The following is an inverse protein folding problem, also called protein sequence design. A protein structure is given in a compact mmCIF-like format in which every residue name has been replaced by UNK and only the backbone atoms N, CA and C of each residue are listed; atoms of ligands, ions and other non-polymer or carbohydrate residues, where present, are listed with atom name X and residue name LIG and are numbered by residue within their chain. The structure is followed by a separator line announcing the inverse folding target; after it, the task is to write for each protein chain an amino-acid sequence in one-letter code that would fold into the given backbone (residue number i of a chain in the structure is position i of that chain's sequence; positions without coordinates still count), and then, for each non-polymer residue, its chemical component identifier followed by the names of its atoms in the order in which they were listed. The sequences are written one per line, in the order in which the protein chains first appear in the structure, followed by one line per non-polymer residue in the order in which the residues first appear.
data_IF_031368327667
#
_entry.id   IF_031368327667
#
_cell.length_a   1.000
_cell.length_b   1.000
_cell.length_c   1.000
_cell.angle_alpha   90.00
_cell.angle_beta   90.00
_cell.angle_gamma   90.00
#
_symmetry.space_group_name_H-M   'P 1'
#
loop_
_entity.id
_entity.type
_entity.pdbx_description
1 polymer ?
#
# COMPACT_ATOMS: atom_id res chain seq x y z
N UNK A 1 24.56 -7.73 -6.43
CA UNK A 1 23.55 -7.52 -6.38
C UNK A 1 22.47 -8.32 -5.61
N UNK A 2 21.60 -7.87 -4.68
CA UNK A 2 20.86 -8.64 -3.75
C UNK A 2 19.61 -8.50 -4.61
N UNK A 3 19.66 -10.08 -4.44
CA UNK A 3 18.07 -10.19 -5.59
C UNK A 3 16.47 -10.46 -4.95
N UNK A 4 16.79 -9.79 -3.47
CA UNK A 4 15.83 -10.22 -2.59
C UNK A 4 14.14 -9.35 -2.54
N UNK A 5 14.73 -7.79 -3.68
CA UNK A 5 13.74 -7.48 -4.04
C UNK A 5 12.72 -7.45 -4.76
N UNK A 6 12.94 -8.21 -5.70
CA UNK A 6 12.31 -9.19 -7.38
C UNK A 6 11.14 -9.82 -6.59
N UNK A 7 11.96 -10.62 -5.94
CA UNK A 7 11.15 -11.92 -5.45
C UNK A 7 10.05 -11.61 -4.68
N UNK A 8 9.78 -10.59 -3.69
CA UNK A 8 8.65 -10.10 -3.02
C UNK A 8 7.94 -9.08 -4.37
N UNK A 9 8.26 -8.14 -5.09
CA UNK A 9 7.21 -7.77 -6.26
C UNK A 9 6.47 -8.63 -6.46
N UNK A 10 7.01 -9.27 -7.16
CA UNK A 10 6.02 -10.78 -8.60
C UNK A 10 5.37 -11.25 -7.49
N UNK A 11 5.83 -11.76 -6.13
CA UNK A 11 4.86 -12.48 -5.56
C UNK A 11 3.71 -11.46 -4.94
N UNK A 12 3.64 -9.67 -4.27
CA UNK A 12 2.85 -8.96 -4.87
C UNK A 12 1.89 -8.87 -5.76
N UNK A 13 2.48 -8.62 -6.62
CA UNK A 13 1.91 -8.33 -8.23
C UNK A 13 0.98 -9.33 -8.43
N UNK A 14 1.11 -10.91 -8.33
CA UNK A 14 0.49 -12.16 -8.60
C UNK A 14 -0.60 -12.26 -7.10
N UNK A 15 -0.36 -11.41 -6.16
CA UNK A 15 -1.49 -11.83 -5.00
C UNK A 15 -2.57 -10.73 -5.63
N UNK A 16 -2.40 -9.79 -5.61
CA UNK A 16 -3.07 -8.71 -6.75
C UNK A 16 -3.38 -8.60 -7.77
N UNK A 17 -3.51 -9.74 -8.94
CA UNK A 17 -3.75 -9.71 -9.74
C UNK A 17 -3.17 -9.27 -10.73
N UNK A 18 -1.73 -8.65 -10.19
CA UNK A 18 -1.04 -7.78 -11.52
C UNK A 18 -0.62 -8.62 -12.59
N UNK A 19 0.02 -8.62 -13.87
CA UNK A 19 0.62 -9.64 -14.87
C UNK A 19 2.14 -9.07 -14.76
N UNK A 20 2.12 -7.70 -14.46
CA UNK A 20 3.41 -7.77 -14.63
C UNK A 20 4.01 -6.98 -13.08
N UNK A 21 5.30 -7.27 -12.25
CA UNK A 21 5.52 -6.36 -11.55
C UNK A 21 5.98 -4.80 -11.45
N UNK A 22 6.02 -4.64 -12.87
CA UNK A 22 6.65 -3.09 -13.32
C UNK A 22 5.42 -2.44 -13.08
N UNK A 23 4.45 -3.03 -13.72
CA UNK A 23 3.04 -2.05 -13.86
C UNK A 23 2.45 -1.95 -12.26
N UNK A 24 2.53 -3.01 -11.47
CA UNK A 24 2.29 -2.71 -9.91
C UNK A 24 3.32 -1.82 -9.44
N UNK A 25 4.45 -2.09 -9.50
CA UNK A 25 5.60 -1.04 -8.87
C UNK A 25 4.76 0.34 -9.42
N UNK A 26 4.84 0.61 -10.82
CA UNK A 26 4.30 2.07 -11.43
C UNK A 26 3.29 2.53 -10.67
N UNK A 27 2.41 1.50 -10.50
CA UNK A 27 0.78 2.04 -10.13
C UNK A 27 0.91 2.27 -8.49
N UNK A 28 1.49 1.48 -7.87
CA UNK A 28 2.23 1.69 -6.20
C UNK A 28 2.76 3.14 -5.93
N UNK A 29 3.78 3.19 -6.99
CA UNK A 29 4.62 5.00 -7.13
C UNK A 29 3.25 5.81 -7.28
N UNK A 30 2.46 5.71 -8.32
CA UNK A 30 1.86 6.81 -8.58
C UNK A 30 0.69 6.44 -7.26
N UNK A 31 0.38 6.18 -6.59
CA UNK A 31 -0.54 6.15 -5.95
C UNK A 31 0.09 6.70 -4.45
N UNK A 32 1.16 5.85 -4.18
CA UNK A 32 2.00 6.47 -2.82
C UNK A 32 2.74 7.97 -2.78
N UNK A 33 2.99 8.29 -4.05
CA UNK A 33 3.76 9.43 -4.49
C UNK A 33 2.73 10.75 -4.96
N UNK A 34 1.33 10.31 -5.35
CA UNK A 34 0.53 11.62 -5.47
C UNK A 34 0.34 11.93 -4.56
N UNK A 35 -0.02 13.55 -4.48
CA UNK A 35 -0.15 14.34 -3.60
C UNK A 35 -1.86 14.02 -3.14
N UNK A 36 -2.20 13.52 -1.92
CA UNK A 36 -3.50 13.25 -0.71
C UNK A 36 -4.62 14.88 -1.55
N UNK A 37 -5.37 13.64 -1.99
CA UNK A 37 -6.88 14.07 -2.35
C UNK A 37 -7.56 14.60 -1.49
N UNK A 38 -8.75 15.19 -1.13
CA UNK A 38 -10.01 14.69 0.08
C UNK A 38 -10.27 13.33 0.52
N UNK A 39 -10.27 12.62 -0.49
CA UNK A 39 -10.91 11.23 -0.14
C UNK A 39 -9.78 10.21 -0.04
N UNK A 40 -8.40 10.89 -0.32
CA UNK A 40 -7.23 9.96 0.66
C UNK A 40 -7.15 10.18 2.30
N UNK A 41 -6.98 8.58 2.70
CA UNK A 41 -6.61 8.75 4.25
C UNK A 41 -5.08 8.43 4.80
N UNK A 42 -4.81 8.64 5.27
CA UNK A 42 -3.24 8.05 6.07
C UNK A 42 -3.10 8.35 7.36
N UNK A 43 -2.51 7.42 8.26
CA UNK A 43 -1.86 7.50 9.27
C UNK A 43 -0.52 6.80 9.61
N UNK A 44 0.41 6.99 10.50
CA UNK A 44 1.78 6.52 10.41
C UNK A 44 1.37 5.62 12.07
N UNK A 45 1.61 4.38 11.34
CA UNK A 45 2.57 3.41 12.95
C UNK A 45 3.17 3.57 14.03
N UNK A 46 3.25 3.15 15.13
CA UNK A 46 3.84 3.20 16.34
C UNK A 46 5.32 2.69 16.08
N UNK A 47 5.48 2.02 14.64
CA UNK A 47 6.73 1.18 14.05
C UNK A 47 7.25 2.29 12.63
N UNK A 48 6.53 3.60 12.40
CA UNK A 48 6.72 3.87 11.42
C UNK A 48 6.67 3.60 10.11
N UNK A 49 5.23 2.98 10.36
CA UNK A 49 4.98 2.04 9.13
C UNK A 49 3.62 3.21 8.66
N UNK A 50 4.02 3.75 7.37
CA UNK A 50 3.13 4.46 6.68
C UNK A 50 1.70 3.79 5.93
N UNK A 51 0.64 3.84 6.28
CA UNK A 51 -0.14 3.40 5.63
C UNK A 51 -1.34 5.13 5.34
N UNK A 52 -1.75 4.35 3.53
CA UNK A 52 -2.63 4.69 2.49
C UNK A 52 -3.58 4.17 2.31
N UNK A 53 -4.97 4.58 2.16
CA UNK A 53 -5.84 4.61 1.42
C UNK A 53 -6.59 5.89 0.99
N UNK A 54 -7.48 5.45 -0.49
CA UNK A 54 -7.83 6.57 -1.00
C UNK A 54 -9.61 5.76 -1.13
N UNK A 55 -10.75 6.24 -0.69
CA UNK A 55 -11.96 5.99 -0.32
C UNK A 55 -12.60 5.95 -1.66
N UNK A 56 -12.32 6.72 -2.62
CA UNK A 56 -12.44 7.28 -4.09
C UNK A 56 -12.45 6.43 -5.07
N UNK A 57 -11.05 5.80 -5.08
CA UNK A 57 -10.16 4.49 -5.67
C UNK A 57 -10.29 3.08 -5.55
N UNK A 58 -10.75 3.00 -3.89
CA UNK A 58 -10.34 1.67 -3.42
C UNK A 58 -8.90 1.34 -3.32
N UNK A 59 -8.30 2.18 -3.38
CA UNK A 59 -6.75 2.10 -3.30
C UNK A 59 -5.90 1.74 -1.72
N UNK A 60 -5.64 0.96 -1.64
CA UNK A 60 -4.60 0.97 -0.44
C UNK A 60 -2.97 0.58 -0.68
N UNK A 61 -2.54 0.98 -0.06
CA UNK A 61 -0.90 1.11 0.44
C UNK A 61 -0.22 1.60 1.29
N UNK A 62 0.92 0.78 1.64
CA UNK A 62 1.62 0.57 2.36
C UNK A 62 3.03 1.10 2.27
N UNK A 63 4.00 2.18 2.83
CA UNK A 63 5.19 2.58 3.00
C UNK A 63 5.84 2.23 4.13
N UNK A 64 7.10 1.51 4.37
CA UNK A 64 7.65 0.89 5.58
C UNK A 64 8.62 2.22 6.40
N UNK A 65 9.37 2.16 7.00
CA UNK A 65 10.01 2.86 7.98
C UNK A 65 11.41 3.68 7.14
N UNK A 66 11.47 2.35 6.34
CA UNK A 66 12.87 3.07 5.36
C UNK A 66 12.35 3.58 3.80
N UNK A 67 11.01 3.77 4.19
CA UNK A 67 10.43 4.62 2.54
C UNK A 67 10.48 3.55 1.34
N UNK A 68 10.12 2.17 1.80
CA UNK A 68 10.39 0.81 0.60
C UNK A 68 8.57 0.91 0.85
N UNK A 69 8.20 0.66 -0.54
CA UNK A 69 6.27 0.59 -0.98
C UNK A 69 6.62 -1.29 -0.45
N UNK A 70 5.84 -1.50 0.82
CA UNK A 70 5.89 -2.83 1.39
C UNK A 70 4.75 -3.82 0.31
N UNK A 71 3.19 -2.69 0.53
CA UNK A 71 2.25 -3.58 -0.35
C UNK A 71 1.54 -2.19 -0.61
N UNK A 72 0.58 -2.84 -1.89
CA UNK A 72 -0.57 -1.54 -2.68
C UNK A 72 -1.52 -2.74 -3.51
N UNK A 73 -2.59 -2.66 -3.00
CA UNK A 73 -4.06 -3.21 -4.06
C UNK A 73 -4.93 -2.48 -3.90
N UNK A 74 -6.24 -3.16 -4.45
CA UNK A 74 -7.47 -2.60 -4.10
C UNK A 74 -8.28 -3.76 -3.10
N UNK A 75 -8.61 -3.37 -1.81
CA UNK A 75 -9.03 -4.57 -1.10
C UNK A 75 -10.53 -5.05 -1.89
N UNK A 76 -10.84 -5.85 -1.51
CA UNK A 76 -12.14 -6.32 -1.99
C UNK A 76 -13.33 -5.77 -1.08
N UNK A 77 -13.01 -5.94 0.51
CA UNK A 77 -13.44 -5.55 1.70
C UNK A 77 -13.82 -3.93 1.26
N UNK A 78 -13.09 -3.28 0.69
CA UNK A 78 -12.70 -1.43 1.00
C UNK A 78 -12.37 -0.91 2.20
N UNK A 79 -13.63 0.33 2.29
CA UNK A 79 -13.30 0.58 3.53
C UNK A 79 -13.49 -0.05 4.45
N UNK A 80 -13.72 -1.45 4.57
CA UNK A 80 -13.82 -2.05 6.14
C UNK A 80 -12.59 -2.79 6.10
N UNK A 81 -11.75 -2.94 5.49
CA UNK A 81 -10.63 -3.24 5.23
C UNK A 81 -9.45 -2.08 6.14
N UNK A 82 -9.82 -1.25 5.61
CA UNK A 82 -8.76 0.22 6.05
C UNK A 82 -9.16 0.52 7.50
N UNK A 83 -10.55 0.69 8.11
CA UNK A 83 -11.17 0.74 9.25
C UNK A 83 -10.02 -0.39 10.34
N UNK A 84 -10.21 -1.68 9.50
CA UNK A 84 -9.19 -2.85 10.57
C UNK A 84 -8.07 -2.25 10.46
N UNK A 85 -7.18 -1.96 9.56
CA UNK A 85 -6.02 -1.65 9.42
C UNK A 85 -5.66 -0.40 10.83
N UNK A 86 -6.93 0.36 10.56
CA UNK A 86 -6.50 1.72 11.42
C UNK A 86 -6.64 0.91 12.63
N UNK A 87 -7.36 -0.15 13.21
CA UNK A 87 -7.74 -0.62 14.69
C UNK A 87 -6.41 -1.34 15.19
N UNK A 88 -5.90 -1.97 14.32
CA UNK A 88 -4.35 -2.90 14.31
C UNK A 88 -3.56 -2.08 14.36
N UNK A 89 -3.53 -1.02 14.10
CA UNK A 89 -2.00 -0.58 13.50
C UNK A 89 -1.64 1.01 13.97
N UNK A 90 -2.50 1.55 13.49
CA UNK A 90 -2.73 3.28 14.41
C UNK A 90 -2.46 3.06 15.64
N UNK A 91 -1.70 4.23 16.34
CA UNK A 91 -1.07 4.89 17.27
C UNK A 91 -2.38 5.13 18.23
N UNK A 92 -2.76 4.72 19.51
CA UNK A 92 -3.67 4.49 20.62
C UNK A 92 -3.10 5.89 21.30
#
# INVERSE_FOLDING_TARGET
MNGKGKSTLNKHANKHGYLSPEEYLRDARNFLEKQPTSTTESFVSNEGTYFRYDTSTNEFGIVNEYGGISTYFEPEDGLTYWLEQIELYAPK
#
